data_IF_931373158793
#
_entry.id   IF_931373158793
#
_cell.length_a   1.000
_cell.length_b   1.000
_cell.length_c   1.000
_cell.angle_alpha   90.00
_cell.angle_beta   90.00
_cell.angle_gamma   90.00
#
_symmetry.space_group_name_H-M   'P 1'
#
loop_
_entity.id
_entity.type
_entity.pdbx_description
1 polymer ?
#
# COMPACT_ATOMS: atom_id res chain seq x y z
N UNK A 1 -40.22 -61.27 7.45
CA UNK A 1 -39.23 -60.31 8.35
C UNK A 1 -38.44 -60.08 6.99
N UNK A 2 -39.24 -58.75 6.76
CA UNK A 2 -37.84 -57.87 5.45
C UNK A 2 -37.25 -56.62 5.61
N UNK A 3 -36.15 -56.41 6.03
CA UNK A 3 -35.76 -55.27 6.15
C UNK A 3 -35.72 -54.08 5.52
N UNK A 4 -36.04 -53.07 6.24
CA UNK A 4 -36.68 -51.78 5.81
C UNK A 4 -34.91 -50.92 5.95
N UNK A 5 -34.64 -51.17 4.93
CA UNK A 5 -33.28 -50.22 4.60
C UNK A 5 -34.00 -48.91 3.88
N UNK A 6 -33.50 -48.43 5.41
CA UNK A 6 -33.49 -46.69 5.36
C UNK A 6 -32.44 -45.78 4.96
N UNK A 7 -32.86 -45.29 3.56
CA UNK A 7 -31.08 -44.39 2.76
C UNK A 7 -31.53 -43.11 3.61
N UNK A 8 -29.95 -43.00 3.99
CA UNK A 8 -29.70 -41.77 4.97
C UNK A 8 -29.85 -40.25 3.88
N UNK A 9 -30.89 -39.81 4.42
CA UNK A 9 -30.86 -38.49 3.70
C UNK A 9 -29.45 -37.73 3.78
N UNK A 10 -29.04 -37.25 2.66
CA UNK A 10 -28.17 -36.64 2.31
C UNK A 10 -28.47 -35.54 2.58
N UNK A 11 -27.84 -33.96 3.51
CA UNK A 11 -27.88 -32.92 4.15
C UNK A 11 -26.78 -32.78 3.18
N UNK A 12 -27.68 -31.81 2.54
CA UNK A 12 -26.82 -30.95 1.01
C UNK A 12 -25.39 -30.37 2.03
N UNK A 13 -24.22 -30.26 2.14
CA UNK A 13 -23.12 -29.00 2.46
C UNK A 13 -23.43 -28.43 2.38
N UNK A 14 -23.73 -26.94 3.08
CA UNK A 14 -23.21 -25.54 2.67
C UNK A 14 -21.94 -25.61 2.15
N UNK A 15 -21.77 -25.96 1.23
CA UNK A 15 -20.41 -25.11 0.08
C UNK A 15 -20.55 -23.98 0.07
N UNK A 16 -19.50 -23.19 0.69
CA UNK A 16 -19.66 -21.34 0.67
C UNK A 16 -18.83 -21.52 -1.14
N UNK A 17 -19.50 -21.47 -1.97
CA UNK A 17 -19.21 -20.70 -3.19
C UNK A 17 -19.11 -19.54 -3.15
N UNK A 18 -17.49 -18.96 -2.51
CA UNK A 18 -16.91 -17.74 -2.40
C UNK A 18 -16.09 -17.53 -3.96
N UNK A 19 -15.77 -18.39 -4.76
CA UNK A 19 -15.26 -18.53 -5.58
C UNK A 19 -15.43 -18.04 -7.44
N UNK A 20 -16.86 -17.94 -7.33
CA UNK A 20 -17.29 -17.19 -8.97
C UNK A 20 -17.79 -15.89 -8.47
N UNK A 21 -17.23 -14.87 -8.26
CA UNK A 21 -16.87 -14.19 -9.39
C UNK A 21 -15.81 -13.92 -10.24
N UNK A 22 -16.11 -14.79 -11.61
CA UNK A 22 -14.99 -14.60 -12.58
C UNK A 22 -15.04 -13.48 -13.30
N UNK A 23 -14.22 -12.74 -13.50
CA UNK A 23 -14.33 -11.69 -14.16
C UNK A 23 -13.65 -10.37 -13.47
N UNK A 24 -14.17 -9.97 -11.81
CA UNK A 24 -13.88 -9.17 -11.55
C UNK A 24 -12.31 -9.17 -10.93
N UNK A 25 -11.14 -8.08 -11.74
CA UNK A 25 -9.85 -8.11 -10.75
C UNK A 25 -10.04 -6.77 -10.30
N UNK A 26 -9.77 -7.01 -8.20
CA UNK A 26 -9.83 -6.36 -7.81
C UNK A 26 -7.91 -5.56 -7.67
N UNK A 27 -8.22 -4.30 -7.31
CA UNK A 27 -6.94 -3.50 -7.73
C UNK A 27 -6.91 -1.88 -6.74
N UNK A 28 -6.13 -1.50 -6.15
CA UNK A 28 -5.77 -0.39 -5.21
C UNK A 28 -6.51 0.54 -6.55
N UNK A 29 -7.32 1.49 -6.21
CA UNK A 29 -7.47 2.88 -6.68
C UNK A 29 -6.39 3.84 -6.66
N UNK A 30 -6.49 5.19 -7.57
CA UNK A 30 -6.00 6.50 -7.39
C UNK A 30 -5.94 7.10 -6.15
N UNK A 31 -6.96 6.96 -5.41
CA UNK A 31 -7.02 7.36 -3.98
C UNK A 31 -5.92 7.19 -3.04
N UNK A 32 -6.02 6.03 -2.77
CA UNK A 32 -4.94 4.98 -2.03
C UNK A 32 -3.53 5.43 -2.35
N UNK A 33 -3.13 5.26 -3.58
CA UNK A 33 -1.73 5.47 -4.12
C UNK A 33 -1.32 6.77 -3.84
N UNK A 34 -1.76 7.79 -4.11
CA UNK A 34 -1.72 9.35 -3.37
C UNK A 34 -1.60 9.52 -2.24
N UNK A 35 -2.71 9.00 -1.27
CA UNK A 35 -2.54 8.87 0.37
C UNK A 35 -1.44 8.38 0.84
N UNK A 36 -1.13 7.26 0.14
CA UNK A 36 -0.08 6.74 0.71
C UNK A 36 1.43 6.94 -0.02
N UNK A 37 1.68 7.95 -0.70
CA UNK A 37 2.62 8.69 -1.58
C UNK A 37 2.47 10.06 -0.18
N UNK A 38 1.54 10.33 -0.07
CA UNK A 38 1.59 11.60 1.18
C UNK A 38 2.10 11.76 2.36
N UNK A 39 1.20 10.24 2.70
CA UNK A 39 1.61 10.28 4.39
C UNK A 39 2.97 9.51 4.80
N UNK A 40 3.31 8.50 3.54
CA UNK A 40 4.04 7.62 4.26
C UNK A 40 5.51 8.12 3.24
N UNK A 41 5.39 7.66 1.90
CA UNK A 41 6.55 8.31 0.89
C UNK A 41 6.00 7.37 -0.28
N UNK A 42 6.33 8.04 -2.24
CA UNK A 42 6.04 8.13 -3.13
C UNK A 42 6.58 6.37 -3.33
N UNK A 43 7.07 5.73 -2.74
CA UNK A 43 7.93 4.07 -2.71
C UNK A 43 6.25 3.68 -1.96
N UNK A 44 5.66 3.75 -0.95
CA UNK A 44 4.40 3.12 -0.68
C UNK A 44 3.54 2.99 -1.57
N UNK A 45 3.43 4.33 -2.67
CA UNK A 45 2.45 4.42 -3.06
C UNK A 45 3.07 3.93 -5.06
N UNK A 46 4.04 3.83 -5.15
CA UNK A 46 4.79 2.83 -6.12
C UNK A 46 4.54 1.43 -5.90
N UNK A 47 5.05 0.93 -4.51
CA UNK A 47 4.38 -0.73 -4.19
C UNK A 47 2.88 -0.70 -4.79
N UNK A 48 1.92 -0.30 -4.05
CA UNK A 48 0.67 -0.74 -4.42
C UNK A 48 0.65 -0.04 -5.73
N UNK A 49 0.91 0.18 -6.54
CA UNK A 49 0.81 0.28 -7.96
C UNK A 49 1.25 -0.52 -8.26
N UNK A 50 2.70 -1.36 -8.24
CA UNK A 50 3.64 -2.53 -8.94
C UNK A 50 2.80 -3.18 -8.47
N UNK A 51 1.59 -3.83 -7.34
CA UNK A 51 0.97 -4.53 -7.27
C UNK A 51 -0.46 -5.06 -8.37
N UNK A 52 -0.92 -3.64 -7.90
CA UNK A 52 -2.31 -3.51 -9.00
C UNK A 52 -1.53 -4.09 -10.88
N UNK A 53 -0.23 -3.33 -10.97
CA UNK A 53 0.30 -3.80 -12.32
C UNK A 53 0.58 -5.29 -12.51
N UNK A 54 1.06 -5.82 -11.08
CA UNK A 54 1.48 -7.24 -11.39
C UNK A 54 0.50 -8.37 -11.30
N UNK A 55 -0.93 -7.57 -10.59
CA UNK A 55 -2.44 -8.29 -10.99
C UNK A 55 -2.30 -8.75 -12.24
N UNK A 56 -2.68 -7.60 -12.80
CA UNK A 56 -3.08 -7.73 -14.88
C UNK A 56 -1.90 -7.89 -15.47
N UNK A 57 -0.69 -8.56 -15.04
CA UNK A 57 0.30 -9.27 -15.85
C UNK A 57 1.43 -8.26 -16.23
N UNK A 58 1.40 -6.96 -15.94
CA UNK A 58 2.13 -5.91 -16.29
C UNK A 58 3.31 -6.07 -15.45
N UNK A 59 3.88 -7.25 -15.45
CA UNK A 59 5.43 -7.34 -14.50
C UNK A 59 6.38 -6.16 -14.59
N UNK A 60 6.84 -6.31 -15.74
CA UNK A 60 7.95 -5.42 -15.90
C UNK A 60 7.62 -3.84 -15.92
N UNK A 61 6.18 -3.29 -16.19
CA UNK A 61 6.15 -2.07 -16.01
C UNK A 61 5.77 -1.68 -14.41
N UNK A 62 5.04 -2.71 -13.78
CA UNK A 62 5.61 -3.36 -12.10
C UNK A 62 6.82 -2.53 -11.68
N UNK A 63 8.04 -3.39 -11.85
CA UNK A 63 8.86 -2.83 -11.84
C UNK A 63 9.48 -1.52 -12.04
N UNK A 64 9.46 -0.93 -13.32
CA UNK A 64 10.05 0.30 -13.79
C UNK A 64 9.29 1.22 -12.83
N UNK A 65 7.99 1.23 -12.25
CA UNK A 65 7.12 1.91 -11.54
C UNK A 65 7.47 2.21 -9.98
N UNK A 66 8.25 0.94 -9.17
CA UNK A 66 8.65 0.71 -8.29
C UNK A 66 9.95 1.34 -7.93
N UNK A 67 11.20 0.98 -9.55
CA UNK A 67 12.31 2.16 -9.78
C UNK A 67 12.20 3.33 -9.80
N UNK A 68 11.11 3.42 -10.21
CA UNK A 68 10.86 5.10 -10.41
C UNK A 68 10.29 5.50 -9.15
N UNK A 69 9.33 5.14 -8.20
CA UNK A 69 9.04 5.56 -6.70
C UNK A 69 10.85 5.76 -6.00
N UNK A 70 11.63 4.99 -6.23
CA UNK A 70 12.47 4.52 -5.50
C UNK A 70 13.26 5.94 -5.64
N UNK A 71 13.71 5.93 -7.25
CA UNK A 71 14.77 7.09 -7.96
C UNK A 71 13.94 8.22 -6.92
N UNK A 72 12.61 8.77 -7.21
CA UNK A 72 11.85 9.85 -7.04
C UNK A 72 12.75 9.93 -5.60
N UNK A 73 12.21 9.40 -4.81
CA UNK A 73 12.31 9.50 -3.52
C UNK A 73 13.93 10.02 -2.99
N UNK A 74 14.81 9.08 -3.46
CA UNK A 74 16.11 9.86 -3.41
C UNK A 74 16.54 10.91 -3.47
N UNK A 75 16.12 10.96 -5.22
CA UNK A 75 16.41 12.30 -5.76
C UNK A 75 15.72 13.34 -4.87
N UNK A 76 14.85 13.60 -4.17
CA UNK A 76 14.16 14.44 -3.76
C UNK A 76 14.82 14.88 -2.08
N UNK A 77 15.06 13.30 -1.63
CA UNK A 77 15.77 13.53 -0.64
C UNK A 77 17.53 14.29 -0.50
N UNK A 78 18.62 13.96 -1.56
CA UNK A 78 19.45 14.41 -2.03
C UNK A 78 19.03 16.17 -2.21
N UNK A 79 18.20 16.29 -2.82
CA UNK A 79 17.80 17.56 -3.50
C UNK A 79 17.47 18.45 -1.90
N UNK A 80 16.08 17.99 -1.22
CA UNK A 80 16.32 18.66 -0.53
C UNK A 80 17.11 18.86 1.43
N UNK A 81 17.90 17.96 0.93
CA UNK A 81 18.95 17.56 1.77
C UNK A 81 19.99 18.82 1.88
N UNK A 82 20.20 18.63 0.12
CA UNK A 82 21.45 19.39 -0.11
C UNK A 82 21.10 21.36 0.15
N UNK A 83 19.74 21.01 0.40
CA UNK A 83 19.13 22.91 0.60
C UNK A 83 19.17 23.27 1.99
N UNK A 84 19.26 22.11 2.78
CA UNK A 84 19.46 22.12 4.54
C UNK A 84 17.59 21.94 4.64
N UNK A 85 16.44 21.32 3.75
CA UNK A 85 15.50 21.78 3.92
C UNK A 85 15.07 20.40 4.61
N UNK A 86 15.18 20.05 5.97
CA UNK A 86 14.59 18.70 6.72
C UNK A 86 13.08 18.90 7.33
N UNK A 87 12.68 19.37 7.21
CA UNK A 87 11.17 19.26 7.67
C UNK A 87 9.77 20.33 7.17
N UNK A 88 8.57 20.73 7.65
CA UNK A 88 7.94 21.35 7.19
C UNK A 88 7.00 20.83 5.84
N UNK A 89 6.26 21.87 5.42
CA UNK A 89 5.45 21.65 3.96
C UNK A 89 6.40 21.29 3.25
N UNK A 90 7.59 21.83 2.53
CA UNK A 90 7.99 21.46 1.59
C UNK A 90 8.53 19.56 1.26
N UNK A 91 9.14 19.32 1.87
CA UNK A 91 8.74 17.66 1.75
C UNK A 91 7.52 16.97 1.67
N UNK A 92 6.48 17.49 2.57
CA UNK A 92 5.00 17.05 1.64
C UNK A 92 4.61 17.49 0.60
N UNK A 93 4.70 18.62 -0.01
CA UNK A 93 4.71 18.89 -1.58
C UNK A 93 5.77 17.83 -2.20
N UNK A 94 6.56 17.27 -2.36
CA UNK A 94 7.24 16.67 -2.87
C UNK A 94 6.56 15.06 -2.99
N UNK A 95 6.41 14.60 -1.51
CA UNK A 95 5.39 13.29 -1.44
C UNK A 95 4.47 13.42 -2.39
N UNK A 96 3.92 14.16 -2.12
CA UNK A 96 2.16 14.70 -3.20
C UNK A 96 2.36 14.51 -4.47
N UNK A 97 3.82 15.38 -4.64
CA UNK A 97 3.86 15.22 -6.32
C UNK A 97 4.61 14.02 -6.60
N UNK A 98 4.91 13.59 -5.92
CA UNK A 98 5.68 11.79 -6.16
C UNK A 98 4.06 10.68 -6.61
N UNK A 99 3.41 11.13 -5.40
CA UNK A 99 2.10 10.98 -5.54
C UNK A 99 0.65 10.55 -7.04
N UNK A 100 1.20 12.13 -7.10
CA UNK A 100 -0.24 12.68 -8.35
C UNK A 100 0.81 11.89 -9.78
N UNK A 101 1.85 11.62 -9.86
CA UNK A 101 2.96 11.45 -10.81
C UNK A 101 2.16 9.91 -10.92
N UNK A 102 2.25 9.36 -9.59
CA UNK A 102 2.06 7.95 -9.61
C UNK A 102 0.36 7.88 -10.22
N UNK A 103 -0.04 8.06 -9.57
CA UNK A 103 -1.59 8.31 -9.67
C UNK A 103 -2.09 8.74 -10.96
N UNK A 104 -1.94 9.61 -11.46
CA UNK A 104 -2.04 10.45 -12.74
C UNK A 104 -1.34 10.41 -14.41
N UNK A 105 -0.02 9.94 -14.05
CA UNK A 105 0.59 9.43 -15.15
C UNK A 105 0.81 7.99 -15.40
N UNK A 106 1.38 7.50 -14.63
CA UNK A 106 1.65 6.01 -14.38
C UNK A 106 0.01 5.14 -14.10
N UNK A 107 -0.63 5.76 -13.22
CA UNK A 107 -1.41 4.60 -13.33
C UNK A 107 -2.89 4.69 -14.39
N UNK A 108 -3.10 5.97 -14.62
CA UNK A 108 -3.54 6.04 -16.01
C UNK A 108 -3.58 5.63 -17.06
N UNK A 109 -2.46 5.40 -17.42
CA UNK A 109 -1.68 5.21 -18.50
C UNK A 109 -1.94 3.51 -18.82
N UNK A 110 -2.18 2.87 -17.64
CA UNK A 110 -2.49 1.26 -17.82
C UNK A 110 -4.10 0.95 -17.05
N UNK A 111 -4.46 1.75 -16.85
CA UNK A 111 -5.78 1.73 -16.17
C UNK A 111 -6.61 2.91 -16.02
N UNK A 112 -7.22 3.44 -17.62
CA UNK A 112 -7.69 4.20 -18.23
C UNK A 112 -9.04 4.82 -17.97
N UNK A 113 -9.98 3.34 -18.55
CA UNK A 113 -11.54 3.45 -18.03
C UNK A 113 -11.94 3.00 -16.33
N UNK A 114 -11.03 2.92 -15.23
CA UNK A 114 -11.08 2.65 -13.91
C UNK A 114 -11.91 1.46 -13.75
N UNK A 115 -11.48 0.64 -15.02
CA UNK A 115 -12.26 -0.62 -15.08
C UNK A 115 -11.82 -1.74 -13.97
N UNK A 116 -12.32 -2.09 -12.38
CA UNK A 116 -11.63 -2.93 -11.41
C UNK A 116 -12.59 -2.72 -10.48
N UNK A 117 -12.24 -3.64 -9.64
CA UNK A 117 -13.30 -3.35 -8.17
C UNK A 117 -12.09 -3.21 -7.37
N UNK A 118 -12.39 -1.77 -6.42
CA UNK A 118 -11.59 -1.06 -5.49
C UNK A 118 -11.15 -1.70 -4.29
N UNK A 119 -10.10 -2.35 -4.32
CA UNK A 119 -9.46 -3.17 -3.41
C UNK A 119 -9.15 -2.34 -2.13
N UNK A 120 -9.84 -3.20 -0.79
CA UNK A 120 -9.72 -2.14 0.61
C UNK A 120 -8.14 -1.97 0.65
N UNK A 121 -8.07 -1.14 1.40
CA UNK A 121 -6.05 -0.59 1.70
C UNK A 121 -6.15 -1.16 3.34
N UNK A 122 -6.57 -1.55 4.12
CA UNK A 122 -6.10 -2.08 5.52
C UNK A 122 -4.86 -3.08 5.82
N UNK A 123 -5.14 -3.70 4.64
CA UNK A 123 -3.74 -4.72 4.59
C UNK A 123 -2.66 -3.86 4.61
N UNK A 124 -1.81 -3.02 3.10
CA UNK A 124 -1.23 -1.92 2.89
C UNK A 124 -0.61 -1.35 4.36
N UNK A 125 -2.16 -0.83 4.61
CA UNK A 125 -1.78 -0.20 6.13
C UNK A 125 -1.32 -0.50 7.32
N UNK A 126 -1.92 -1.97 7.50
CA UNK A 126 -1.27 -2.46 8.66
C UNK A 126 0.27 -2.67 8.20
N UNK A 127 0.56 -3.13 7.50
CA UNK A 127 2.04 -3.14 6.95
C UNK A 127 2.74 -1.94 6.74
N UNK A 128 2.44 -0.66 6.73
CA UNK A 128 3.27 0.40 6.57
C UNK A 128 3.65 0.90 8.29
N UNK A 129 2.07 0.73 8.80
CA UNK A 129 2.80 1.27 10.53
C UNK A 129 3.63 -0.01 10.88
N UNK A 130 3.23 -0.96 10.39
CA UNK A 130 3.90 -1.80 10.62
C UNK A 130 5.70 -1.60 10.95
N UNK A 131 5.95 -1.17 9.74
CA UNK A 131 7.23 -0.69 9.21
C UNK A 131 7.82 0.24 9.87
N UNK A 132 6.89 1.65 10.30
CA UNK A 132 6.84 2.78 11.02
C UNK A 132 7.31 2.40 12.73
N UNK A 133 6.33 1.73 13.11
CA UNK A 133 6.63 1.65 14.26
C UNK A 133 7.82 0.23 14.50
N UNK A 134 8.17 -0.35 13.56
CA UNK A 134 9.62 -1.28 13.84
C UNK A 134 10.66 0.14 13.60
N UNK A 135 10.59 0.94 13.00
CA UNK A 135 11.89 2.17 12.94
C UNK A 135 11.92 2.78 13.85
N UNK A 136 10.97 3.12 14.78
CA UNK A 136 10.48 4.00 16.24
C UNK A 136 10.70 3.04 17.16
N UNK A 137 10.62 1.95 17.40
CA UNK A 137 11.56 0.91 18.29
C UNK A 137 12.91 0.90 17.90
N UNK A 138 13.22 0.84 17.19
CA UNK A 138 14.68 0.61 16.45
C UNK A 138 15.40 2.60 17.34
N UNK A 139 14.98 3.23 16.91
CA UNK A 139 15.15 4.88 17.46
C UNK A 139 15.16 3.99 19.35
N UNK A 140 14.07 4.45 19.78
CA UNK A 140 13.97 4.10 20.91
C UNK A 140 14.91 3.71 21.68
N UNK A 141 15.39 1.99 21.49
CA UNK A 141 16.12 1.46 21.72
C UNK A 141 17.87 1.71 21.23
N UNK A 142 18.32 2.46 20.16
CA UNK A 142 19.21 3.12 19.90
C UNK A 142 19.58 4.54 20.89
N UNK A 143 18.53 5.23 21.45
CA UNK A 143 18.41 6.19 21.92
C UNK A 143 19.00 7.69 21.02
N UNK A 144 18.35 7.58 19.80
CA UNK A 144 18.41 8.47 18.69
C UNK A 144 16.91 9.13 18.63
N UNK A 145 16.08 8.86 19.99
CA UNK A 145 14.94 9.42 19.74
C UNK A 145 15.19 10.95 19.74
N UNK A 146 14.08 11.73 19.34
CA UNK A 146 14.23 13.38 19.66
C UNK A 146 13.68 13.52 21.13
N UNK A 147 14.41 14.41 21.84
CA UNK A 147 14.10 15.07 23.61
C UNK A 147 12.93 14.99 23.54
N UNK A 148 12.06 15.54 22.82
CA UNK A 148 10.66 16.24 22.93
C UNK A 148 9.62 14.93 23.50
N UNK A 149 10.23 14.02 22.54
CA UNK A 149 9.44 12.41 22.70
C UNK A 149 9.28 12.02 23.77
N UNK A 150 10.75 12.05 24.02
CA UNK A 150 11.37 11.35 25.52
C UNK A 150 10.81 11.85 26.88
N UNK A 151 10.69 13.09 26.74
CA UNK A 151 9.76 14.28 27.37
C UNK A 151 8.35 13.89 27.80
N UNK A 152 7.80 13.44 26.23
CA UNK A 152 6.55 12.86 26.23
C UNK A 152 6.07 11.50 27.34
N UNK A 153 7.03 10.79 26.56
CA UNK A 153 7.05 9.65 27.39
C UNK A 153 7.14 9.73 28.71
N UNK A 154 8.02 10.48 29.37
CA UNK A 154 8.05 10.51 31.05
C UNK A 154 7.59 11.33 31.98
N UNK A 155 6.50 11.74 31.11
CA UNK A 155 5.34 12.35 31.78
C UNK A 155 5.04 11.55 32.39
N UNK A 156 4.59 10.48 33.40
CA UNK A 156 3.93 10.31 34.36
C UNK A 156 2.91 11.25 35.00
#
# INVERSE_FOLDING_TARGET
MEDQYTEPEEQPEDIQDEDEQEGAVELYSKWPIRLFSLFFSPIFGGILLMINLRKVGYKQAGTRVLLFSIAYTFATAILLGGMGITGGIIPIVFNLMGGVILSDYYYKKYFPDDDYYPRPVWGALAVALLVYFSIFMAMYYSGTLPPEIIKVLNKK
#
